data_IF_891462637282
#
_entry.id   IF_891462637282
#
_cell.length_a   1.000
_cell.length_b   1.000
_cell.length_c   1.000
_cell.angle_alpha   90.00
_cell.angle_beta   90.00
_cell.angle_gamma   90.00
#
_symmetry.space_group_name_H-M   'P 1'
#
loop_
_entity.id
_entity.type
_entity.pdbx_description
1 polymer ?
#
# COMPACT_ATOMS: atom_id res chain seq x y z
N UNK A 1 59.76 34.75 -11.08
CA UNK A 1 60.43 35.03 -9.26
C UNK A 1 59.65 35.51 -8.77
N UNK A 2 58.78 35.67 -7.64
CA UNK A 2 58.15 34.47 -7.13
C UNK A 2 56.75 34.70 -6.84
N UNK A 3 55.92 33.38 -6.02
CA UNK A 3 54.79 33.51 -5.65
C UNK A 3 54.50 34.43 -4.56
N UNK A 4 53.51 34.79 -4.21
CA UNK A 4 52.46 34.72 -3.12
C UNK A 4 51.08 34.90 -3.48
N UNK A 5 49.94 34.34 -3.29
CA UNK A 5 48.74 34.45 -2.97
C UNK A 5 48.13 33.80 -2.30
N UNK A 6 48.18 34.52 -1.18
CA UNK A 6 46.90 33.64 0.04
C UNK A 6 45.91 33.02 -0.23
N UNK A 7 45.98 32.15 0.28
CA UNK A 7 44.36 31.23 0.53
C UNK A 7 43.39 31.92 1.47
N UNK A 8 43.04 32.26 0.94
CA UNK A 8 41.30 32.59 1.38
C UNK A 8 40.50 31.03 2.45
N UNK A 9 40.84 30.57 3.35
CA UNK A 9 40.83 29.46 4.23
C UNK A 9 39.25 30.40 4.65
N UNK A 10 37.89 30.26 3.92
CA UNK A 10 36.72 30.35 4.45
C UNK A 10 36.39 28.73 5.39
N UNK A 11 35.92 29.68 7.07
CA UNK A 11 35.68 28.70 8.12
C UNK A 11 34.27 28.12 7.82
N UNK A 12 34.47 26.79 6.75
CA UNK A 12 32.82 25.92 6.49
C UNK A 12 32.92 24.93 7.73
N UNK A 13 33.04 25.45 8.67
CA UNK A 13 32.77 24.73 9.97
C UNK A 13 32.13 24.90 11.47
N UNK A 14 30.67 25.34 10.80
CA UNK A 14 29.87 26.18 12.06
C UNK A 14 28.60 25.50 11.61
N UNK A 15 28.07 25.23 11.04
CA UNK A 15 26.47 25.04 10.03
C UNK A 15 25.79 23.38 9.68
N UNK A 16 27.05 22.81 10.65
CA UNK A 16 26.44 20.94 10.26
C UNK A 16 26.11 20.52 11.70
N UNK A 17 25.90 21.15 12.90
CA UNK A 17 25.27 21.13 14.12
C UNK A 17 24.13 21.16 14.22
N UNK A 18 23.34 21.33 13.45
CA UNK A 18 21.76 22.17 13.64
C UNK A 18 20.70 21.41 12.86
N UNK A 19 21.71 20.66 11.68
CA UNK A 19 20.83 20.04 10.81
C UNK A 19 20.74 18.38 11.25
N UNK A 20 21.37 18.29 12.01
CA UNK A 20 21.18 16.34 12.57
C UNK A 20 20.22 16.65 13.33
N UNK A 21 19.66 17.78 14.50
CA UNK A 21 18.83 17.59 15.21
C UNK A 21 17.42 17.69 14.59
N UNK A 22 17.11 18.22 13.33
CA UNK A 22 16.12 17.93 12.68
C UNK A 22 15.28 16.62 12.43
N UNK A 23 16.47 16.11 11.61
CA UNK A 23 16.01 14.15 11.56
C UNK A 23 15.43 13.58 12.62
N UNK A 24 16.24 13.81 13.58
CA UNK A 24 15.57 12.27 14.87
C UNK A 24 14.03 12.76 15.42
N UNK A 25 13.52 13.71 15.35
CA UNK A 25 12.24 13.97 15.77
C UNK A 25 11.24 13.10 15.10
N UNK A 26 11.23 12.78 13.71
CA UNK A 26 10.37 12.90 12.56
C UNK A 26 9.59 11.48 12.90
N UNK A 27 11.04 10.30 13.67
CA UNK A 27 10.96 9.10 13.35
C UNK A 27 10.33 8.49 14.59
N UNK A 28 10.32 8.92 15.66
CA UNK A 28 9.71 8.71 17.13
C UNK A 28 8.22 8.20 16.96
N UNK A 29 7.39 8.44 15.92
CA UNK A 29 5.98 8.32 16.16
C UNK A 29 5.44 7.38 15.01
N UNK A 30 6.37 6.18 14.80
CA UNK A 30 5.76 5.13 14.06
C UNK A 30 5.21 4.36 14.84
N UNK A 31 4.10 4.43 14.90
CA UNK A 31 3.27 3.26 15.67
C UNK A 31 3.93 1.88 15.51
N UNK A 32 3.45 1.48 16.68
CA UNK A 32 3.67 0.08 17.36
C UNK A 32 2.48 -0.51 16.60
N UNK A 33 2.45 -0.59 15.49
CA UNK A 33 1.24 -1.55 14.36
C UNK A 33 2.03 -3.05 15.11
N UNK A 34 1.28 -3.40 16.06
CA UNK A 34 1.64 -5.10 16.24
C UNK A 34 1.27 -5.67 14.74
N UNK A 35 2.10 -6.71 13.63
CA UNK A 35 2.47 -6.60 12.69
C UNK A 35 1.01 -7.41 12.82
N UNK A 36 -0.20 -6.51 11.99
CA UNK A 36 -1.02 -7.37 11.28
C UNK A 36 -0.87 -8.27 10.20
N UNK A 37 -1.03 -9.67 10.56
CA UNK A 37 -0.20 -10.43 9.96
C UNK A 37 -0.29 -10.65 8.45
N UNK A 38 -0.20 -9.91 7.96
CA UNK A 38 0.01 -9.34 6.66
C UNK A 38 0.30 -10.40 5.71
N UNK A 39 -1.51 -11.41 5.51
CA UNK A 39 -1.07 -12.44 4.32
C UNK A 39 -0.81 -12.20 3.12
N UNK A 40 -0.11 -12.30 3.18
CA UNK A 40 1.01 -11.79 1.42
C UNK A 40 -0.60 -12.06 0.21
N UNK A 41 -0.61 -11.68 -0.74
CA UNK A 41 -1.62 -11.56 -1.68
C UNK A 41 -1.97 -13.07 -2.32
N UNK A 42 -0.87 -13.98 -2.05
CA UNK A 42 -1.27 -15.37 -2.85
C UNK A 42 -1.76 -16.25 -2.01
N UNK A 43 -1.43 -15.49 -0.63
CA UNK A 43 -2.45 -16.61 0.63
C UNK A 43 -3.95 -16.35 0.62
N UNK A 44 -4.13 -14.67 0.53
CA UNK A 44 -5.68 -14.40 0.27
C UNK A 44 -6.42 -15.02 0.55
N UNK A 45 -7.68 -15.75 0.58
CA UNK A 45 -8.71 -15.79 0.42
C UNK A 45 -10.01 -14.72 -0.03
N UNK A 46 -10.17 -13.90 0.23
CA UNK A 46 -10.92 -12.89 0.10
C UNK A 46 -10.16 -11.29 0.09
N UNK A 47 -10.51 -10.57 -1.19
CA UNK A 47 -10.51 -9.50 -1.28
C UNK A 47 -11.02 -8.38 -1.49
N UNK A 48 -10.84 -7.02 -1.33
CA UNK A 48 -11.33 -6.37 -1.87
C UNK A 48 -11.75 -6.10 -2.92
N UNK A 49 -12.31 -5.25 -3.73
CA UNK A 49 -12.44 -4.84 -5.16
C UNK A 49 -11.32 -4.03 -5.56
N UNK A 50 -10.83 -3.23 -5.10
CA UNK A 50 -9.80 -2.99 -5.75
C UNK A 50 -8.03 -4.04 -5.28
N UNK A 51 -8.25 -4.28 -4.18
CA UNK A 51 -7.01 -5.44 -4.18
C UNK A 51 -6.96 -6.77 -5.50
N UNK A 52 -8.50 -7.07 -5.49
CA UNK A 52 -9.24 -7.56 -6.70
C UNK A 52 -7.95 -7.66 -7.87
N UNK A 53 -8.88 -6.41 -8.24
CA UNK A 53 -7.98 -5.76 -9.58
C UNK A 53 -6.92 -5.71 -9.75
N UNK A 54 -6.32 -5.66 -8.88
CA UNK A 54 -4.78 -5.40 -8.66
C UNK A 54 -3.83 -6.69 -8.80
N UNK A 55 -4.82 -7.71 -8.15
CA UNK A 55 -3.92 -9.26 -8.34
C UNK A 55 -4.59 -10.00 -9.63
N UNK A 56 -5.57 -9.78 -9.84
CA UNK A 56 -6.27 -10.49 -10.69
C UNK A 56 -5.95 -9.85 -12.43
N UNK A 57 -5.11 -8.46 -12.70
CA UNK A 57 -4.77 -7.71 -13.36
C UNK A 57 -5.86 -7.71 -14.06
N UNK A 58 -7.39 -7.12 -13.96
CA UNK A 58 -8.77 -6.46 -13.87
C UNK A 58 -8.71 -5.52 -13.97
N UNK A 59 -9.58 -4.52 -15.13
CA UNK A 59 -9.29 -3.08 -14.73
C UNK A 59 -10.82 -3.09 -13.40
N UNK A 60 -10.54 -2.08 -12.73
CA UNK A 60 -11.37 -1.87 -11.39
C UNK A 60 -12.77 -1.50 -11.90
N UNK A 61 -13.17 -0.58 -12.77
CA UNK A 61 -14.40 0.33 -13.57
C UNK A 61 -15.30 -1.13 -13.29
N UNK A 62 -14.37 -2.15 -14.67
CA UNK A 62 -15.12 -3.21 -15.22
C UNK A 62 -15.92 -4.04 -13.98
N UNK A 63 -14.37 -4.57 -12.82
CA UNK A 63 -15.42 -5.33 -12.23
C UNK A 63 -16.13 -4.68 -11.02
N UNK A 64 -16.14 -3.49 -10.96
CA UNK A 64 -17.25 -2.54 -10.22
C UNK A 64 -18.62 -2.63 -10.96
N UNK A 65 -18.80 -2.98 -11.78
CA UNK A 65 -19.75 -2.75 -13.11
C UNK A 65 -20.12 -4.64 -13.05
N UNK A 66 -19.49 -5.05 -12.91
CA UNK A 66 -19.89 -6.79 -13.16
C UNK A 66 -20.77 -7.18 -11.77
N UNK A 67 -20.02 -6.37 -10.34
CA UNK A 67 -20.49 -7.03 -9.35
C UNK A 67 -21.69 -6.40 -8.64
N UNK A 68 -21.77 -5.41 -8.91
CA UNK A 68 -22.84 -4.07 -9.13
C UNK A 68 -24.36 -4.82 -10.08
N UNK A 69 -23.92 -5.60 -11.01
CA UNK A 69 -25.34 -5.74 -11.93
C UNK A 69 -25.08 -7.77 -11.23
N UNK A 70 -25.02 -8.27 -10.48
CA UNK A 70 -24.98 -9.83 -9.54
C UNK A 70 -24.06 -10.43 -10.32
N UNK A 71 -22.98 -10.32 -11.36
CA UNK A 71 -22.41 -11.12 -11.80
C UNK A 71 -20.81 -11.98 -11.28
N UNK A 72 -21.10 -11.48 -10.20
CA UNK A 72 -19.95 -11.90 -8.93
C UNK A 72 -20.76 -11.84 -7.35
N UNK A 73 -20.08 -12.91 -6.97
CA UNK A 73 -20.94 -13.09 -5.73
C UNK A 73 -19.97 -12.19 -4.59
N UNK A 74 -20.59 -11.68 -3.97
CA UNK A 74 -19.72 -10.93 -3.25
C UNK A 74 -20.43 -11.24 -1.43
N UNK A 75 -19.78 -10.94 -0.38
CA UNK A 75 -20.25 -11.05 0.95
C UNK A 75 -19.54 -9.68 1.42
N UNK A 76 -20.00 -9.49 2.71
CA UNK A 76 -19.65 -8.18 3.57
C UNK A 76 -19.45 -8.99 4.96
N UNK A 77 -18.09 -9.25 5.44
CA UNK A 77 -17.60 -9.76 7.01
C UNK A 77 -18.37 -8.52 7.50
N UNK A 78 -18.43 -8.74 9.14
CA UNK A 78 -19.24 -8.20 9.70
C UNK A 78 -18.36 -8.21 10.46
N UNK A 79 -18.40 -6.74 11.05
CA UNK A 79 -17.30 -6.15 12.11
C UNK A 79 -17.61 -6.80 13.68
N UNK A 80 -16.42 -5.97 14.42
CA UNK A 80 -17.16 -7.26 15.88
C UNK A 80 -18.15 -6.74 16.56
N UNK A 81 -18.85 -5.65 15.98
CA UNK A 81 -19.74 -5.21 16.07
C UNK A 81 -21.40 -5.47 15.31
N UNK A 82 -21.17 -6.19 14.85
CA UNK A 82 -22.13 -6.73 13.83
C UNK A 82 -22.50 -5.98 12.38
N UNK A 83 -21.82 -4.92 12.34
CA UNK A 83 -22.47 -3.70 11.30
C UNK A 83 -22.00 -4.91 10.16
N UNK A 84 -22.23 -4.36 8.83
CA UNK A 84 -21.82 -5.03 7.65
C UNK A 84 -21.00 -4.00 7.27
N UNK A 85 -19.55 -4.83 6.98
CA UNK A 85 -18.27 -4.15 6.32
C UNK A 85 -18.21 -3.60 4.82
N UNK A 86 -17.23 -3.57 4.43
CA UNK A 86 -16.71 -3.29 2.66
C UNK A 86 -16.83 -4.68 2.24
N UNK A 87 -17.30 -5.04 1.18
CA UNK A 87 -17.66 -5.98 0.09
C UNK A 87 -16.36 -6.27 -0.14
N UNK A 88 -16.39 -7.73 -0.19
CA UNK A 88 -15.14 -8.72 -0.54
C UNK A 88 -15.52 -10.15 -1.80
N UNK A 89 -14.87 -10.15 -2.12
CA UNK A 89 -14.90 -11.78 -3.30
C UNK A 89 -14.10 -12.47 -2.73
N UNK A 90 -14.87 -13.75 -3.14
CA UNK A 90 -13.74 -14.99 -2.84
C UNK A 90 -12.74 -15.51 -3.78
N UNK A 91 -11.62 -15.75 -3.77
CA UNK A 91 -10.74 -15.91 -4.46
C UNK A 91 -11.08 -17.25 -5.36
N UNK A 92 -11.83 -17.85 -5.20
CA UNK A 92 -12.75 -19.44 -6.01
C UNK A 92 -13.65 -18.74 -6.78
N UNK A 93 -14.15 -17.71 -6.08
CA UNK A 93 -15.26 -17.31 -7.64
C UNK A 93 -14.77 -16.25 -8.28
N UNK A 94 -13.97 -15.52 -8.09
CA UNK A 94 -12.69 -14.63 -9.02
C UNK A 94 -12.35 -15.76 -10.15
N UNK A 95 -11.22 -16.81 -9.84
CA UNK A 95 -11.35 -17.83 -10.79
C UNK A 95 -11.80 -18.54 -11.72
N UNK A 96 -13.79 -18.73 -11.06
CA UNK A 96 -14.41 -19.36 -11.54
C UNK A 96 -14.99 -18.07 -12.82
N UNK A 97 -15.04 -17.37 -12.43
CA UNK A 97 -15.44 -16.07 -13.49
C UNK A 97 -14.51 -15.75 -14.31
N UNK A 98 -13.21 -15.65 -14.39
CA UNK A 98 -12.38 -15.64 -15.75
C UNK A 98 -12.49 -17.00 -16.07
N UNK A 99 -12.76 -17.97 -16.01
CA UNK A 99 -12.32 -19.20 -16.38
C UNK A 99 -13.47 -19.36 -17.36
N UNK A 100 -14.29 -18.63 -17.61
CA UNK A 100 -15.26 -18.48 -18.27
C UNK A 100 -15.33 -17.77 -19.63
N UNK A 101 -14.18 -16.68 -19.65
CA UNK A 101 -13.92 -16.22 -20.69
C UNK A 101 -12.56 -16.75 -21.37
N UNK A 102 -11.83 -17.58 -20.79
CA UNK A 102 -10.52 -18.04 -21.31
C UNK A 102 -10.63 -18.94 -22.28
N UNK A 103 -11.60 -19.78 -22.84
CA UNK A 103 -12.63 -20.29 -23.36
C UNK A 103 -12.59 -19.57 -25.04
#
# INVERSE_FOLDING_TARGET
MTETTVLKQINVSRDIASSERIMSTAQKHRLSVMPATHIPAYEQESFSLPEAARVFGVDYEALRGWVNMGLIDTFRPLSRRGTPGRRRIRRVVMQKFLAQFDE
#
